data_IF_769540718367
#
_entry.id   IF_769540718367
#
_cell.length_a   1.000
_cell.length_b   1.000
_cell.length_c   1.000
_cell.angle_alpha   90.00
_cell.angle_beta   90.00
_cell.angle_gamma   90.00
#
_symmetry.space_group_name_H-M   'P 1'
#
loop_
_entity.id
_entity.type
_entity.pdbx_description
1 polymer ?
#
# COMPACT_ATOMS: atom_id res chain seq x y z
N UNK A 1 -0.17 -37.99 41.42
CA UNK A 1 0.78 -36.56 41.72
C UNK A 1 1.38 -36.20 40.25
N UNK A 2 1.11 -36.06 39.25
CA UNK A 2 1.50 -36.03 37.73
C UNK A 2 2.22 -34.53 37.79
N UNK A 3 3.89 -34.50 37.08
CA UNK A 3 4.42 -33.25 36.64
C UNK A 3 4.41 -32.72 35.88
N UNK A 4 4.14 -31.40 36.10
CA UNK A 4 3.71 -30.41 35.47
C UNK A 4 5.27 -30.05 34.13
N UNK A 5 5.02 -29.98 32.94
CA UNK A 5 5.79 -30.08 31.94
C UNK A 5 5.53 -28.65 31.64
N UNK A 6 7.03 -28.20 32.13
CA UNK A 6 7.38 -26.65 31.89
C UNK A 6 7.57 -26.50 30.47
N UNK A 7 7.15 -26.43 29.28
CA UNK A 7 7.16 -25.97 27.97
C UNK A 7 6.32 -24.63 27.55
N UNK A 8 7.46 -23.33 27.83
CA UNK A 8 7.23 -22.10 27.41
C UNK A 8 7.81 -22.29 26.13
N UNK A 9 6.84 -23.12 25.05
CA UNK A 9 7.38 -21.92 23.51
C UNK A 9 6.49 -20.87 23.16
N UNK A 10 6.88 -19.96 23.51
CA UNK A 10 6.66 -18.26 22.76
C UNK A 10 6.55 -18.93 21.13
N UNK A 11 5.32 -18.96 21.34
CA UNK A 11 5.19 -18.52 19.44
C UNK A 11 3.86 -17.52 19.64
N UNK A 12 4.77 -16.34 19.42
CA UNK A 12 4.30 -14.87 19.63
C UNK A 12 3.41 -15.60 18.18
N UNK A 13 1.73 -15.96 17.99
CA UNK A 13 1.06 -16.27 16.96
C UNK A 13 1.49 -14.87 16.02
N UNK A 14 2.18 -14.96 15.31
CA UNK A 14 2.20 -14.58 13.32
C UNK A 14 0.90 -14.98 13.08
N UNK A 15 -0.61 -14.09 13.52
CA UNK A 15 -2.05 -14.32 13.25
C UNK A 15 -2.02 -14.25 11.81
N UNK A 16 -1.51 -14.83 10.60
CA UNK A 16 -1.84 -15.37 9.59
C UNK A 16 -3.26 -15.27 9.55
N UNK A 17 -4.40 -13.93 9.10
CA UNK A 17 -5.68 -13.80 8.68
C UNK A 17 -5.67 -14.90 7.43
N UNK A 18 -6.35 -15.62 7.41
CA UNK A 18 -6.93 -16.58 6.10
C UNK A 18 -7.56 -15.32 5.19
N UNK A 19 -7.06 -14.45 4.26
CA UNK A 19 -7.57 -13.90 3.11
C UNK A 19 -8.29 -14.61 2.23
N UNK A 20 -9.39 -14.24 2.18
CA UNK A 20 -10.24 -14.72 0.43
C UNK A 20 -8.93 -14.23 -0.70
N UNK A 21 -8.60 -15.43 -1.54
CA UNK A 21 -7.72 -15.06 -2.47
C UNK A 21 -8.48 -13.78 -3.44
N UNK A 22 -9.49 -13.78 -3.81
CA UNK A 22 -10.37 -12.77 -4.25
C UNK A 22 -10.00 -11.32 -4.20
N UNK A 23 -10.29 -11.13 -2.73
CA UNK A 23 -9.72 -9.90 -1.80
C UNK A 23 -8.47 -9.63 -1.99
N UNK A 24 -7.37 -10.53 -2.07
CA UNK A 24 -5.77 -9.96 -2.22
C UNK A 24 -5.53 -9.93 -3.44
N UNK A 25 -6.32 -10.54 -4.37
CA UNK A 25 -6.52 -9.93 -5.69
C UNK A 25 -6.53 -8.35 -6.36
N UNK A 26 -8.08 -8.00 -5.34
CA UNK A 26 -8.60 -6.61 -5.88
C UNK A 26 -7.49 -6.11 -5.20
N UNK A 27 -7.20 -5.79 -4.10
CA UNK A 27 -5.89 -5.18 -3.35
C UNK A 27 -4.72 -4.90 -4.60
N UNK A 28 -4.45 -6.07 -5.19
CA UNK A 28 -3.07 -5.59 -6.48
C UNK A 28 -3.70 -4.57 -7.51
N UNK A 29 -5.13 -4.55 -7.47
CA UNK A 29 -5.65 -3.36 -8.58
C UNK A 29 -6.38 -2.49 -8.06
N UNK A 30 -5.77 -1.90 -6.51
CA UNK A 30 -5.68 -0.69 -6.12
C UNK A 30 -4.81 0.46 -6.82
N UNK A 31 -5.53 1.54 -7.34
CA UNK A 31 -4.55 2.96 -8.11
C UNK A 31 -5.77 4.01 -7.80
N UNK A 32 -4.60 5.43 -8.15
CA UNK A 32 -5.54 6.26 -7.96
C UNK A 32 -7.21 6.14 -8.66
N UNK A 33 -7.90 6.78 -8.59
CA UNK A 33 -8.80 6.84 -9.69
C UNK A 33 -8.36 7.69 -10.81
N UNK A 34 -9.00 7.38 -11.87
CA UNK A 34 -8.67 8.15 -13.23
C UNK A 34 -8.23 9.79 -13.53
N UNK A 35 -9.21 10.48 -12.72
CA UNK A 35 -9.46 11.68 -12.49
C UNK A 35 -8.01 12.38 -11.57
N UNK A 36 -7.90 11.94 -10.50
CA UNK A 36 -6.54 11.72 -9.55
C UNK A 36 -6.08 11.39 -9.97
N UNK A 37 -5.34 10.30 -10.36
CA UNK A 37 -3.97 10.24 -11.27
C UNK A 37 -3.95 11.75 -12.55
N UNK A 38 -4.88 11.63 -13.03
CA UNK A 38 -4.48 12.71 -14.47
C UNK A 38 -4.27 14.37 -13.61
N UNK A 39 -5.32 14.64 -12.32
CA UNK A 39 -4.69 15.57 -11.81
C UNK A 39 -2.70 15.74 -11.00
N UNK A 40 -2.26 14.61 -10.60
CA UNK A 40 -1.63 13.96 -10.09
C UNK A 40 -0.20 14.34 -11.15
N UNK A 41 -0.85 14.32 -12.18
CA UNK A 41 0.17 14.48 -13.64
C UNK A 41 0.30 15.66 -14.31
N UNK A 42 -0.60 16.10 -14.29
CA UNK A 42 -0.79 17.80 -14.62
C UNK A 42 0.01 18.39 -13.60
N UNK A 43 -0.11 18.34 -12.61
CA UNK A 43 0.73 19.00 -11.26
C UNK A 43 2.26 18.53 -11.25
N UNK A 44 2.58 17.31 -12.01
CA UNK A 44 4.25 16.99 -11.83
C UNK A 44 4.38 17.61 -12.94
N UNK A 45 3.55 17.63 -14.18
CA UNK A 45 4.47 18.27 -15.29
C UNK A 45 4.51 19.77 -15.20
N UNK A 46 4.04 20.82 -14.36
CA UNK A 46 4.00 22.10 -13.76
C UNK A 46 5.05 22.06 -12.84
N UNK A 47 5.55 21.15 -12.34
CA UNK A 47 5.88 21.38 -10.72
C UNK A 47 7.52 20.97 -11.72
N UNK A 48 8.06 20.10 -12.98
CA UNK A 48 9.06 20.38 -13.49
C UNK A 48 9.04 21.69 -14.33
N UNK A 49 8.05 22.35 -14.50
CA UNK A 49 7.98 24.00 -15.22
C UNK A 49 8.09 25.30 -14.21
N UNK A 50 8.36 24.60 -12.93
CA UNK A 50 8.74 25.31 -11.52
C UNK A 50 6.98 26.41 -11.84
N UNK A 51 6.09 25.89 -12.15
CA UNK A 51 4.77 27.03 -12.13
C UNK A 51 3.70 26.41 -11.11
N UNK A 52 3.95 25.48 -9.89
CA UNK A 52 2.79 25.54 -9.36
C UNK A 52 3.13 26.43 -8.02
N UNK A 53 1.82 26.80 -8.05
CA UNK A 53 1.38 27.56 -6.71
C UNK A 53 1.58 26.77 -5.28
N UNK A 54 2.05 27.90 -4.23
CA UNK A 54 1.65 26.63 -2.68
C UNK A 54 0.86 25.55 -2.85
N UNK A 55 -0.27 26.38 -2.94
CA UNK A 55 -1.46 24.95 -2.41
C UNK A 55 -1.14 24.18 -3.48
N UNK A 56 -1.21 24.25 -4.69
CA UNK A 56 -0.48 23.29 -5.75
C UNK A 56 0.39 22.34 -5.07
N UNK A 57 1.73 22.86 -4.55
CA UNK A 57 2.40 21.88 -4.05
C UNK A 57 2.19 21.06 -3.26
N UNK A 58 1.15 21.49 -2.55
CA UNK A 58 0.49 20.80 -1.18
C UNK A 58 -0.32 19.63 -1.47
N UNK A 59 -1.15 20.08 -2.80
CA UNK A 59 -2.03 18.97 -3.58
C UNK A 59 -1.17 17.97 -4.00
N UNK A 60 0.22 18.61 -4.91
CA UNK A 60 1.16 17.36 -5.64
C UNK A 60 1.40 16.77 -4.31
N UNK A 61 1.91 16.84 -3.59
CA UNK A 61 2.58 16.01 -2.17
C UNK A 61 1.82 15.20 -1.54
N UNK A 62 0.69 15.94 -1.64
CA UNK A 62 -0.88 14.50 -0.85
C UNK A 62 -1.26 13.73 -1.81
N UNK A 63 -1.53 13.56 -3.12
CA UNK A 63 -1.45 13.14 -4.70
C UNK A 63 -0.26 12.04 -4.71
N UNK A 64 1.05 12.11 -4.21
CA UNK A 64 2.27 11.55 -4.67
C UNK A 64 2.44 10.80 -3.27
N UNK A 65 2.22 11.06 -2.18
CA UNK A 65 2.14 9.98 -0.88
C UNK A 65 1.12 9.40 -1.13
N UNK A 66 -0.13 9.71 -1.55
CA UNK A 66 -1.17 8.42 -1.39
C UNK A 66 -1.08 7.70 -2.70
N UNK A 67 -0.43 8.25 -3.81
CA UNK A 67 -0.26 7.22 -4.90
C UNK A 67 1.25 6.54 -4.70
N UNK A 68 2.10 6.22 -3.79
CA UNK A 68 3.21 5.76 -3.20
C UNK A 68 2.69 4.24 -2.39
N UNK A 69 2.02 5.06 -0.86
CA UNK A 69 1.31 4.18 -0.31
C UNK A 69 0.51 3.00 -0.80
N UNK A 70 -0.59 3.46 -2.32
CA UNK A 70 -0.93 2.39 -2.82
C UNK A 70 -0.47 1.34 -3.40
N UNK A 71 0.78 1.99 -3.97
CA UNK A 71 1.88 1.19 -4.59
C UNK A 71 2.22 0.19 -4.01
N UNK A 72 3.00 0.37 -2.65
CA UNK A 72 3.79 -0.55 -1.54
C UNK A 72 2.49 -1.10 -1.09
N UNK A 73 1.12 -1.06 -0.63
CA UNK A 73 -0.37 -2.19 -0.44
C UNK A 73 0.00 -2.99 -1.78
N UNK A 74 0.04 -2.54 -3.05
CA UNK A 74 -0.18 -3.34 -3.88
C UNK A 74 1.02 -4.43 -3.92
N UNK A 75 2.13 -3.95 -3.99
CA UNK A 75 3.32 -5.01 -3.83
C UNK A 75 3.35 -5.60 -2.92
N UNK A 76 3.27 -5.50 -1.87
CA UNK A 76 2.45 -6.12 -0.74
C UNK A 76 1.58 -7.51 -0.83
N UNK A 77 0.74 -6.82 -1.43
CA UNK A 77 -0.21 -7.82 -2.09
C UNK A 77 0.09 -8.99 -2.80
N UNK A 78 0.82 -8.61 -4.07
CA UNK A 78 1.84 -9.31 -5.13
C UNK A 78 2.87 -10.40 -4.55
N UNK A 79 3.30 -9.97 -3.23
CA UNK A 79 4.06 -11.01 -3.24
C UNK A 79 3.98 -11.87 -2.34
N UNK A 80 2.08 -11.61 -1.60
CA UNK A 80 1.42 -12.64 -0.77
C UNK A 80 0.95 -13.70 -1.76
N UNK A 81 0.43 -13.35 -2.90
CA UNK A 81 0.33 -13.93 -3.89
C UNK A 81 1.11 -14.84 -5.03
N UNK A 82 2.42 -14.68 -4.26
CA UNK A 82 4.12 -15.06 -5.75
C UNK A 82 4.01 -14.78 -6.34
N UNK A 83 3.59 -13.34 -6.96
CA UNK A 83 3.60 -12.81 -7.97
C UNK A 83 4.69 -11.72 -7.88
N UNK A 84 5.62 -11.27 -9.44
CA UNK A 84 6.67 -10.04 -8.98
C UNK A 84 5.70 -8.93 -9.07
N UNK A 85 6.39 -7.89 -8.15
CA UNK A 85 5.74 -6.62 -8.13
C UNK A 85 5.38 -6.16 -9.44
#
# INVERSE_FOLDING_TARGET
MEPLDFRLRRNDLNTTIDAPLEWVESITMLRLPEQADLRLQCLMDRNNEGTLTDREREDLAALAELSEQLSLVRAEALHLLGRKP
#
